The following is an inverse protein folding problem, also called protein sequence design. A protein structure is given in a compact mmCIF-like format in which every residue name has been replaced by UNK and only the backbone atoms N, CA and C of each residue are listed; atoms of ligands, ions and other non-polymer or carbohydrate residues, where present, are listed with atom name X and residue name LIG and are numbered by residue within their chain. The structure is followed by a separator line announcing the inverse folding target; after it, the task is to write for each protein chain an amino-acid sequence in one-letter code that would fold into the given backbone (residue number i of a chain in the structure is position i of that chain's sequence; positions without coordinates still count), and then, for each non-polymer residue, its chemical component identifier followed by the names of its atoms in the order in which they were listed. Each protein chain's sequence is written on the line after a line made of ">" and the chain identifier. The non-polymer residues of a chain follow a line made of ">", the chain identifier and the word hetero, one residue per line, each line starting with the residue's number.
data_IF_312342931701
#
_entry.id   IF_312342931701
#
_cell.length_a   1.000
_cell.length_b   1.000
_cell.length_c   1.000
_cell.angle_alpha   90.00
_cell.angle_beta   90.00
_cell.angle_gamma   90.00
#
_symmetry.space_group_name_H-M   'P 1'
#
loop_
_entity.id
_entity.type
_entity.pdbx_description
1 polymer ?
#
# COMPACT_ATOMS: atom_id res chain seq x y z
N UNK A 1 -34.53 -21.23 -28.43
CA UNK A 1 -33.70 -22.04 -28.47
C UNK A 1 -32.78 -21.68 -28.50
N UNK A 2 -31.58 -22.60 -27.91
CA UNK A 2 -30.10 -22.18 -27.59
C UNK A 2 -29.29 -21.85 -29.06
N UNK A 3 -27.89 -21.62 -28.20
CA UNK A 3 -26.72 -21.64 -28.95
C UNK A 3 -26.25 -20.09 -29.93
N UNK A 4 -25.22 -19.56 -29.68
CA UNK A 4 -23.79 -20.24 -29.37
C UNK A 4 -22.59 -18.82 -29.02
N UNK A 5 -22.04 -18.72 -28.09
CA UNK A 5 -20.83 -17.50 -27.65
C UNK A 5 -19.90 -17.96 -28.55
N UNK A 6 -19.53 -17.02 -29.10
CA UNK A 6 -18.19 -16.66 -29.54
C UNK A 6 -17.23 -15.71 -29.41
N UNK A 7 -16.05 -16.41 -28.72
CA UNK A 7 -14.59 -16.61 -28.42
C UNK A 7 -13.72 -16.00 -29.62
N UNK A 8 -13.37 -14.64 -29.53
CA UNK A 8 -12.33 -14.78 -30.39
C UNK A 8 -11.07 -13.76 -29.19
N UNK A 9 -10.37 -14.10 -29.03
CA UNK A 9 -8.83 -13.54 -28.77
C UNK A 9 -8.29 -13.01 -29.44
N UNK A 10 -7.89 -11.32 -29.80
CA UNK A 10 -7.22 -11.04 -31.04
C UNK A 10 -5.48 -11.01 -30.06
N UNK A 11 -4.93 -12.25 -30.08
CA UNK A 11 -3.56 -11.73 -29.98
C UNK A 11 -2.28 -10.92 -30.62
N UNK A 12 -2.35 -9.97 -30.99
CA UNK A 12 -1.41 -9.09 -31.91
C UNK A 12 0.06 -9.50 -31.36
N UNK A 13 1.08 -10.74 -31.85
CA UNK A 13 2.13 -10.98 -31.65
C UNK A 13 2.99 -10.08 -32.75
N UNK A 14 2.95 -8.64 -32.49
CA UNK A 14 4.15 -7.69 -32.95
C UNK A 14 5.91 -8.55 -32.31
N UNK A 15 6.19 -9.46 -33.22
CA UNK A 15 7.54 -9.70 -33.65
C UNK A 15 8.39 -7.89 -34.04
N UNK A 16 9.00 -7.16 -33.64
CA UNK A 16 10.19 -6.39 -33.73
C UNK A 16 11.90 -7.01 -33.05
N UNK A 17 12.44 -6.52 -34.77
CA UNK A 17 13.91 -7.60 -34.77
C UNK A 17 14.63 -6.91 -33.63
N UNK A 18 15.53 -7.29 -33.25
CA UNK A 18 16.65 -7.16 -32.46
C UNK A 18 17.68 -5.83 -32.70
N UNK A 19 17.77 -5.19 -31.76
CA UNK A 19 18.58 -4.14 -31.52
C UNK A 19 19.02 -3.43 -30.08
N UNK A 20 19.68 -4.38 -29.58
CA UNK A 20 20.03 -4.04 -28.21
C UNK A 20 20.59 -2.47 -27.42
N UNK A 21 18.83 -2.41 -26.96
CA UNK A 21 18.97 -1.68 -25.84
C UNK A 21 18.88 -2.17 -24.87
N UNK A 22 19.64 -2.01 -23.91
CA UNK A 22 19.50 -2.68 -22.89
C UNK A 22 18.26 -1.96 -22.03
N UNK A 23 16.89 -2.62 -21.68
CA UNK A 23 15.49 -2.48 -21.38
C UNK A 23 16.28 -2.40 -20.21
N UNK A 24 16.71 -1.05 -18.87
CA UNK A 24 16.66 -1.43 -17.35
C UNK A 24 15.20 -1.71 -17.63
N UNK A 25 14.57 -2.80 -17.01
CA UNK A 25 13.35 -3.29 -16.29
C UNK A 25 13.79 -2.65 -15.21
N UNK A 26 12.58 -1.57 -15.19
CA UNK A 26 12.27 -0.92 -14.10
C UNK A 26 11.55 -2.37 -13.76
N UNK A 27 12.42 -1.82 -11.86
CA UNK A 27 11.67 -3.18 -10.75
C UNK A 27 10.45 -2.75 -10.81
N UNK A 28 9.99 -4.05 -10.57
CA UNK A 28 8.26 -3.92 -10.71
C UNK A 28 7.92 -3.74 -9.32
N UNK A 29 6.46 -2.60 -9.09
CA UNK A 29 6.22 -2.17 -7.89
C UNK A 29 6.17 -3.49 -7.15
N UNK A 30 6.86 -2.85 -5.86
CA UNK A 30 6.77 -4.23 -4.93
C UNK A 30 5.38 -4.56 -4.86
N UNK A 31 4.49 -5.57 -5.10
CA UNK A 31 3.59 -6.08 -5.19
C UNK A 31 3.21 -6.13 -3.66
N UNK A 32 1.80 -4.91 -2.90
CA UNK A 32 1.45 -4.63 -1.92
C UNK A 32 0.45 -5.75 -2.07
N UNK A 33 0.38 -6.60 -0.22
CA UNK A 33 -0.32 -7.36 -0.17
C UNK A 33 -1.84 -6.85 -0.59
N UNK A 34 -2.54 -7.89 -1.02
CA UNK A 34 -4.32 -7.31 -0.76
C UNK A 34 -4.58 -7.09 0.67
N UNK A 35 -5.38 -5.95 1.01
CA UNK A 35 -5.81 -5.65 1.99
C UNK A 35 -7.91 -6.06 2.09
N UNK A 36 -8.35 -6.24 3.36
CA UNK A 36 -10.06 -6.36 3.81
C UNK A 36 -9.92 -5.40 4.43
N UNK A 37 -11.10 -4.58 4.54
CA UNK A 37 -11.60 -3.95 5.89
C UNK A 37 -12.97 -3.17 6.10
N UNK A 38 -13.20 -3.84 7.26
CA UNK A 38 -14.75 -3.44 7.32
C UNK A 38 -14.29 -1.83 7.93
N UNK A 39 -15.42 -0.82 7.67
CA UNK A 39 -15.63 0.46 7.87
C UNK A 39 -16.88 0.89 8.15
N UNK A 40 -17.35 1.86 9.19
CA UNK A 40 -18.57 2.18 9.40
C UNK A 40 -18.40 3.84 9.01
N UNK A 41 -19.58 3.81 8.00
CA UNK A 41 -19.75 5.16 7.04
C UNK A 41 -20.72 5.64 7.86
N UNK A 42 -20.52 7.25 7.78
CA UNK A 42 -21.71 7.96 8.25
C UNK A 42 -21.84 8.38 6.60
N UNK A 43 -23.26 8.72 6.47
CA UNK A 43 -23.72 9.66 5.14
C UNK A 43 -24.95 10.42 5.93
N UNK A 44 -25.19 11.66 5.74
CA UNK A 44 -25.49 12.76 6.13
C UNK A 44 -26.94 11.68 5.60
N UNK A 45 -28.37 12.19 6.44
CA UNK A 45 -29.78 11.46 6.09
C UNK A 45 -29.72 10.10 6.32
N UNK A 46 -28.89 9.52 5.74
CA UNK A 46 -28.69 7.63 5.98
C UNK A 46 -28.08 7.37 7.07
N UNK A 47 -27.60 7.87 7.84
CA UNK A 47 -27.05 7.45 9.37
C UNK A 47 -25.61 6.71 9.30
N UNK A 48 -25.26 5.69 9.42
CA UNK A 48 -24.16 4.61 9.57
C UNK A 48 -24.35 3.46 9.20
N UNK A 49 -23.62 3.86 8.44
CA UNK A 49 -23.84 2.29 7.48
C UNK A 49 -22.37 1.00 7.31
N UNK A 50 -22.80 0.01 7.26
CA UNK A 50 -21.10 -0.55 6.73
C UNK A 50 -20.80 -1.04 5.56
N UNK A 51 -19.99 -0.42 5.51
CA UNK A 51 -19.18 -1.05 4.00
C UNK A 51 -17.87 -1.45 4.25
N UNK A 52 -17.87 -2.55 3.19
CA UNK A 52 -16.17 -3.63 2.98
C UNK A 52 -15.43 -2.26 2.10
N UNK A 53 -14.04 -2.31 1.93
CA UNK A 53 -12.85 -1.90 1.12
C UNK A 53 -11.92 -3.62 1.16
N UNK A 54 -12.22 -3.69 -0.23
CA UNK A 54 -10.97 -4.46 -0.52
C UNK A 54 -9.81 -3.59 -2.07
N UNK A 55 -8.77 -3.67 -0.96
CA UNK A 55 -8.02 -2.82 -1.91
C UNK A 55 -5.93 -3.50 -1.77
N UNK A 56 -6.02 -2.61 -2.80
CA UNK A 56 -4.12 -2.72 -2.06
C UNK A 56 -3.17 -1.26 -2.26
N UNK A 57 -2.21 -1.21 -0.90
CA UNK A 57 -1.51 -0.06 -1.15
C UNK A 57 -0.23 -0.09 -1.38
N UNK A 58 0.02 -0.16 -3.33
CA UNK A 58 1.17 0.26 -3.57
C UNK A 58 2.39 1.46 -2.90
N UNK A 59 3.67 0.85 -2.38
CA UNK A 59 4.45 1.62 -2.06
C UNK A 59 5.81 1.73 -2.63
N UNK A 60 6.86 2.08 -2.95
CA UNK A 60 8.54 2.35 -3.74
C UNK A 60 8.78 1.36 -3.05
N UNK A 61 9.82 0.19 -3.47
CA UNK A 61 10.65 -0.87 -2.39
C UNK A 61 11.50 -0.08 -1.40
N UNK A 62 12.11 1.20 -1.65
CA UNK A 62 13.20 1.91 -0.88
C UNK A 62 12.70 3.40 -0.59
N UNK A 63 12.26 3.27 0.30
CA UNK A 63 12.06 4.63 1.25
C UNK A 63 13.05 5.52 1.99
N UNK A 64 13.92 6.79 1.24
CA UNK A 64 15.04 7.39 2.41
C UNK A 64 14.04 8.16 3.14
N UNK A 65 15.06 8.14 4.37
CA UNK A 65 14.87 9.27 5.47
C UNK A 65 14.67 10.75 4.73
N UNK A 66 13.67 11.55 5.47
CA UNK A 66 13.45 13.12 4.60
C UNK A 66 13.10 13.12 3.16
N UNK A 67 12.62 11.94 2.48
CA UNK A 67 12.78 12.22 1.19
C UNK A 67 11.02 11.72 0.76
N UNK A 68 10.05 12.48 0.32
CA UNK A 68 9.24 12.04 -0.24
C UNK A 68 8.90 10.93 -1.18
N UNK A 69 7.44 9.63 -0.97
CA UNK A 69 7.91 8.81 -1.45
C UNK A 69 6.01 8.46 -2.14
N UNK A 70 6.23 8.48 -3.37
CA UNK A 70 4.53 8.26 -3.78
C UNK A 70 4.00 6.85 -3.26
N UNK A 71 2.88 6.77 -2.85
CA UNK A 71 1.51 5.90 -2.60
C UNK A 71 0.34 5.90 -3.44
N UNK A 72 0.26 4.66 -3.56
CA UNK A 72 -1.05 4.83 -4.81
C UNK A 72 -1.88 3.62 -3.76
N UNK A 73 -3.25 4.27 -3.49
CA UNK A 73 -4.34 2.50 -2.83
C UNK A 73 -5.13 2.65 -4.04
N UNK A 74 -5.23 1.19 -4.35
CA UNK A 74 -5.78 0.93 -5.20
C UNK A 74 -7.16 0.17 -4.69
N UNK A 75 -8.85 0.95 -4.96
CA UNK A 75 -9.62 0.37 -4.28
C UNK A 75 -10.62 -0.52 -5.42
N UNK A 76 -10.17 -1.71 -5.17
CA UNK A 76 -11.17 -2.80 -5.99
C UNK A 76 -12.23 -2.81 -5.80
N UNK A 77 -12.87 -3.22 -4.70
CA UNK A 77 -14.12 -2.83 -4.66
C UNK A 77 -14.59 -1.90 -3.32
N UNK A 78 -15.47 -1.10 -2.80
CA UNK A 78 -15.94 -0.60 -1.63
C UNK A 78 -17.25 -0.69 -2.06
N UNK A 79 -17.74 -1.51 -0.97
CA UNK A 79 -18.98 -2.21 -0.85
C UNK A 79 -20.43 -1.35 -0.13
N UNK A 80 -19.93 -0.25 -0.84
CA UNK A 80 -21.52 0.95 0.16
C UNK A 80 -22.18 0.86 -1.49
N UNK A 81 -23.28 -0.22 -0.93
CA UNK A 81 -24.78 -0.20 -2.22
C UNK A 81 -25.33 1.26 -1.73
N UNK A 82 -25.34 1.89 -3.38
CA UNK A 82 -26.12 3.06 -3.58
C UNK A 82 -26.97 2.54 -4.61
N UNK A 83 -28.60 3.29 -4.24
CA UNK A 83 -29.87 2.55 -4.98
C UNK A 83 -29.82 3.41 -5.98
N UNK A 84 -29.17 4.49 -6.35
CA UNK A 84 -28.71 5.06 -7.19
C UNK A 84 -27.58 5.44 -8.33
N UNK A 85 -27.62 5.72 -9.54
CA UNK A 85 -26.71 5.88 -9.96
C UNK A 85 -25.49 7.05 -9.72
N UNK A 86 -23.76 6.64 -9.48
CA UNK A 86 -23.40 8.07 -9.53
C UNK A 86 -22.92 8.36 -10.96
N UNK A 87 -22.84 9.58 -10.78
CA UNK A 87 -21.87 10.65 -12.15
C UNK A 87 -20.69 10.87 -12.11
N UNK A 88 -20.03 10.93 -11.26
CA UNK A 88 -18.44 11.24 -10.77
C UNK A 88 -18.62 11.21 -8.83
N UNK A 89 -17.02 10.81 -8.54
CA UNK A 89 -16.70 10.60 -7.00
C UNK A 89 -15.37 11.15 -6.72
N UNK A 90 -15.02 11.80 -5.78
CA UNK A 90 -14.13 11.96 -5.67
C UNK A 90 -13.74 11.71 -4.12
N UNK A 91 -12.56 11.09 -3.79
CA UNK A 91 -12.37 10.67 -2.33
C UNK A 91 -10.88 10.82 -1.58
N UNK A 92 -11.03 10.71 -0.48
CA UNK A 92 -9.82 10.92 0.13
C UNK A 92 -9.56 9.53 1.57
N UNK A 93 -8.22 8.89 1.19
CA UNK A 93 -7.88 8.11 2.47
C UNK A 93 -7.18 8.90 3.36
N UNK A 94 -6.97 8.41 4.81
CA UNK A 94 -5.87 8.64 5.59
C UNK A 94 -5.22 7.42 5.84
N UNK A 95 -4.02 6.92 5.75
CA UNK A 95 -2.98 6.38 6.11
C UNK A 95 -2.53 6.89 7.29
N UNK A 96 -2.69 5.85 7.94
CA UNK A 96 -1.59 5.59 9.58
C UNK A 96 -0.61 5.22 9.40
N UNK A 97 0.80 5.88 10.26
CA UNK A 97 1.41 5.49 9.77
C UNK A 97 2.08 4.95 11.53
N UNK A 98 2.51 3.53 11.67
CA UNK A 98 3.27 3.23 13.28
C UNK A 98 4.42 2.99 13.19
N UNK A 99 4.89 2.42 14.06
CA UNK A 99 6.37 1.16 14.27
C UNK A 99 7.22 2.19 14.97
N UNK A 100 8.32 2.96 14.09
CA UNK A 100 9.28 3.68 14.22
C UNK A 100 9.04 5.31 14.49
N UNK A 101 7.98 5.91 13.48
CA UNK A 101 7.54 6.86 14.14
C UNK A 101 5.81 6.48 13.82
N UNK A 102 5.03 7.52 14.51
CA UNK A 102 3.75 8.04 14.46
C UNK A 102 3.26 9.20 13.80
N UNK A 103 2.79 8.73 12.39
CA UNK A 103 2.31 9.83 11.19
C UNK A 103 1.33 9.90 11.07
N UNK A 104 0.51 10.50 9.80
CA UNK A 104 -0.54 9.82 8.61
C UNK A 104 -0.62 10.96 7.56
N UNK A 105 -1.01 10.23 6.82
CA UNK A 105 -0.68 11.51 4.96
C UNK A 105 -2.33 10.60 4.20
N UNK A 106 -2.75 11.76 3.55
CA UNK A 106 -4.36 11.76 2.97
C UNK A 106 -3.37 11.11 1.31
N UNK A 107 -4.24 9.95 0.58
CA UNK A 107 -4.30 9.90 -0.54
C UNK A 107 -5.76 10.28 -1.34
N UNK A 108 -5.55 10.87 -2.12
CA UNK A 108 -6.60 11.86 -2.65
C UNK A 108 -6.68 11.04 -3.80
N UNK A 109 -7.86 11.34 -4.61
CA UNK A 109 -8.17 10.75 -5.52
C UNK A 109 -9.95 10.58 -6.42
N UNK A 110 -10.37 10.64 -7.79
CA UNK A 110 -11.39 10.49 -8.31
C UNK A 110 -12.28 9.40 -9.25
N UNK A 111 -13.15 9.80 -9.60
CA UNK A 111 -13.58 8.41 -10.33
C UNK A 111 -14.96 9.10 -11.20
N UNK A 112 -15.15 8.45 -11.86
CA UNK A 112 -15.85 8.33 -12.96
C UNK A 112 -17.47 7.73 -12.75
N UNK A 113 -18.29 7.60 -13.60
CA UNK A 113 -19.47 7.32 -13.49
C UNK A 113 -19.97 5.75 -12.47
N UNK A 114 -20.62 5.18 -12.00
CA UNK A 114 -20.82 3.74 -11.01
C UNK A 114 -22.38 3.66 -11.16
N UNK A 115 -22.75 2.70 -12.28
CA UNK A 115 -24.16 2.08 -12.27
C UNK A 115 -24.79 2.36 -11.04
N UNK A 116 -26.11 2.05 -10.37
CA UNK A 116 -26.78 1.98 -9.52
C UNK A 116 -26.48 0.01 -8.41
N UNK A 117 -26.06 -0.21 -7.88
CA UNK A 117 -25.71 -1.39 -7.03
C UNK A 117 -24.61 -1.59 -7.28
N UNK A 118 -23.64 -1.20 -8.28
CA UNK A 118 -22.49 -1.67 -8.33
C UNK A 118 -21.23 -0.98 -7.45
N UNK A 119 -20.23 -1.65 -6.55
CA UNK A 119 -19.45 -0.68 -5.64
C UNK A 119 -18.61 0.08 -6.77
N UNK A 120 -17.88 0.97 -5.23
CA UNK A 120 -16.84 1.99 -6.03
C UNK A 120 -15.11 1.06 -6.35
N UNK A 121 -14.95 1.90 -7.21
CA UNK A 121 -13.60 1.56 -8.00
C UNK A 121 -13.16 2.58 -7.98
N UNK A 122 -11.42 2.47 -7.72
CA UNK A 122 -10.68 3.51 -8.28
C UNK A 122 -8.99 3.32 -7.56
N UNK A 123 -8.79 4.38 -7.80
CA UNK A 123 -7.26 4.64 -7.43
C UNK A 123 -6.99 6.28 -6.37
N UNK A 124 -6.28 6.03 -5.53
CA UNK A 124 -6.26 7.76 -4.41
C UNK A 124 -4.65 7.48 -4.42
N UNK A 125 -3.97 9.00 -4.75
CA UNK A 125 -2.54 8.40 -4.49
C UNK A 125 -2.20 9.83 -3.88
N UNK A 126 -0.93 9.57 -3.45
CA UNK A 126 -0.52 10.94 -2.48
C UNK A 126 0.83 10.71 -1.96
N UNK A 127 2.02 11.69 -1.25
CA UNK A 127 3.22 11.24 -0.96
C UNK A 127 3.19 11.25 1.14
N UNK A 128 4.18 10.49 1.27
CA UNK A 128 4.90 10.66 2.19
C UNK A 128 6.48 10.26 2.56
N UNK A 129 6.97 11.42 3.80
CA UNK A 129 8.02 11.26 3.99
C UNK A 129 8.48 10.98 5.00
N UNK A 130 9.31 9.39 5.56
CA UNK A 130 9.72 9.36 6.45
C UNK A 130 10.58 9.79 7.44
N UNK A 131 10.32 9.99 8.32
CA UNK A 131 11.40 11.58 9.38
C UNK A 131 12.93 10.43 9.64
N UNK A 132 12.38 9.16 10.49
CA UNK A 132 12.89 7.87 11.42
C UNK A 132 13.32 7.15 10.12
N UNK A 133 14.21 6.78 10.14
CA UNK A 133 14.87 4.98 10.06
C UNK A 133 14.30 4.17 10.51
N UNK A 134 13.38 3.02 10.26
CA UNK A 134 13.32 1.64 10.50
C UNK A 134 12.23 1.12 9.41
N UNK A 135 11.54 -0.08 10.70
CA UNK A 135 10.13 -0.68 9.96
C UNK A 135 9.20 0.67 10.50
N UNK A 136 7.79 0.34 9.54
CA UNK A 136 6.48 1.52 9.47
C UNK A 136 5.77 0.44 8.89
N UNK A 137 4.64 0.62 9.80
CA UNK A 137 3.55 -0.24 9.61
C UNK A 137 2.27 0.64 9.11
N UNK A 138 2.04 0.30 7.78
CA UNK A 138 0.80 1.43 7.19
C UNK A 138 -0.62 0.58 7.57
N UNK A 139 -1.47 1.55 7.82
CA UNK A 139 -3.07 0.49 7.96
C UNK A 139 -4.15 2.32 7.38
N UNK A 140 -4.63 1.75 6.62
CA UNK A 140 -5.79 2.93 6.35
C UNK A 140 -7.25 3.09 7.09
N UNK A 141 -6.80 4.13 7.79
CA UNK A 141 -7.73 4.15 8.73
C UNK A 141 -8.94 5.05 8.42
N UNK A 142 -9.13 5.65 7.43
CA UNK A 142 -10.17 6.73 7.11
C UNK A 142 -10.41 6.78 5.56
N UNK A 143 -12.09 7.32 5.63
CA UNK A 143 -12.24 7.25 3.59
C UNK A 143 -13.39 8.27 3.58
N UNK A 144 -13.00 9.25 2.87
CA UNK A 144 -14.04 10.43 2.84
C UNK A 144 -14.14 10.29 1.28
N UNK A 145 -15.78 10.16 1.05
CA UNK A 145 -15.90 9.94 -0.33
C UNK A 145 -17.15 11.27 -0.58
N UNK A 146 -16.79 11.71 -1.60
CA UNK A 146 -17.82 12.61 -2.45
C UNK A 146 -18.87 12.24 -3.68
N UNK A 147 -19.78 11.69 -4.00
CA UNK A 147 -20.22 11.26 -4.33
C UNK A 147 -21.32 12.07 -5.28
N UNK A 148 -20.95 12.41 -6.83
CA UNK A 148 -22.34 13.64 -7.59
C UNK A 148 -23.17 12.58 -7.87
N UNK A 149 -24.28 13.10 -7.43
CA UNK A 149 -25.22 12.01 -8.39
C UNK A 149 -26.79 12.91 -9.09
N UNK A 150 -27.07 12.39 -9.86
CA UNK A 150 -27.92 13.60 -10.73
C UNK A 150 -29.20 13.21 -10.10
N UNK A 151 -29.62 12.76 -8.62
CA UNK A 151 -31.17 12.89 -8.21
C UNK A 151 -30.57 14.11 -6.99
N UNK A 152 -29.41 14.02 -5.93
CA UNK A 152 -29.21 14.66 -4.69
C UNK A 152 -28.25 15.67 -4.68
N UNK A 153 -27.40 15.62 -5.92
CA UNK A 153 -26.11 16.21 -6.36
C UNK A 153 -25.14 15.57 -5.40
N UNK A 154 -24.08 16.70 -4.45
CA UNK A 154 -23.32 15.92 -3.96
C UNK A 154 -23.64 15.55 -2.96
N UNK A 155 -23.24 13.97 -2.59
CA UNK A 155 -22.95 13.01 -0.96
C UNK A 155 -21.84 12.96 -0.48
N UNK A 156 -21.60 13.71 0.76
CA UNK A 156 -20.49 12.84 1.56
C UNK A 156 -20.64 11.97 2.20
N UNK A 157 -19.86 11.11 2.34
CA UNK A 157 -19.80 9.43 3.19
C UNK A 157 -18.21 10.20 3.73
N UNK A 158 -18.21 9.94 4.86
CA UNK A 158 -17.42 9.66 6.39
C UNK A 158 -17.33 8.64 7.09
N UNK A 159 -16.05 7.52 6.55
CA UNK A 159 -15.94 6.28 6.81
C UNK A 159 -14.63 6.32 7.59
N UNK A 160 -15.12 5.28 8.80
CA UNK A 160 -14.16 5.02 9.68
C UNK A 160 -13.71 3.62 10.07
N UNK A 161 -12.26 2.96 9.86
CA UNK A 161 -11.91 1.55 9.76
C UNK A 161 -12.23 1.16 11.29
N UNK A 162 -13.10 -0.06 11.34
CA UNK A 162 -13.43 -0.71 12.33
C UNK A 162 -12.24 -1.52 13.33
N UNK A 163 -11.86 -1.95 14.53
CA UNK A 163 -10.89 -2.33 15.32
C UNK A 163 -11.62 -3.77 15.38
N UNK A 164 -10.32 -4.42 14.83
CA UNK A 164 -8.80 -4.23 14.58
C UNK A 164 -8.41 -3.82 13.21
N UNK A 165 -7.82 -2.42 13.24
CA UNK A 165 -7.58 -2.14 11.52
C UNK A 165 -6.25 -2.97 11.33
N UNK A 166 -6.68 -3.54 9.94
CA UNK A 166 -5.68 -4.27 9.01
C UNK A 166 -4.48 -3.11 8.11
N UNK A 167 -3.60 -4.35 8.21
CA UNK A 167 -2.41 -3.76 7.80
C UNK A 167 -2.17 -3.68 6.40
N UNK A 168 -2.33 -2.80 5.59
CA UNK A 168 -2.39 -2.32 4.39
C UNK A 168 -1.12 -2.64 3.59
N UNK A 169 0.74 -2.08 4.27
CA UNK A 169 1.49 -2.28 3.96
C UNK A 169 2.52 -2.31 5.22
N UNK A 170 4.24 -3.11 4.89
CA UNK A 170 5.02 -3.22 5.98
C UNK A 170 6.02 -2.69 4.92
N UNK A 171 6.63 -1.30 5.64
CA UNK A 171 8.14 -0.78 4.62
C UNK A 171 9.31 -0.67 5.51
N UNK A 172 10.44 -0.36 4.84
CA UNK A 172 11.57 -0.33 5.64
C UNK A 172 12.18 1.52 4.91
N UNK A 173 12.17 2.31 5.67
CA UNK A 173 12.76 3.30 5.62
C UNK A 173 14.51 3.61 6.26
N UNK A 174 15.37 3.82 5.21
CA UNK A 174 16.80 3.91 5.04
C UNK A 174 17.39 5.16 5.37
N UNK A 175 18.69 5.38 6.05
CA UNK A 175 19.40 6.61 5.95
C UNK A 175 19.66 6.80 4.37
N UNK A 176 19.28 7.71 3.69
CA UNK A 176 19.55 7.65 2.03
C UNK A 176 21.44 8.00 1.86
N UNK A 177 22.13 7.22 2.61
CA UNK A 177 23.03 6.85 1.49
C UNK A 177 22.77 5.96 0.13
N UNK A 178 23.51 6.54 -1.02
CA UNK A 178 22.70 5.58 -2.28
C UNK A 178 22.94 4.39 -1.97
N UNK A 179 21.91 3.14 -1.78
CA UNK A 179 22.40 1.61 -2.50
C UNK A 179 22.47 1.38 -4.19
N UNK A 180 23.44 1.35 -4.62
CA UNK A 180 23.37 0.49 -5.74
C UNK A 180 23.27 -0.63 -5.68
N UNK A 181 21.96 -1.71 -5.53
CA UNK A 181 22.16 -2.64 -6.38
C UNK A 181 22.17 -3.72 -5.02
N UNK A 182 21.61 -3.51 -4.36
CA UNK A 182 21.68 -4.70 -2.82
C UNK A 182 20.05 -5.43 -3.62
N UNK A 183 20.31 -6.51 -4.01
CA UNK A 183 19.02 -6.96 -4.61
C UNK A 183 18.29 -8.19 -2.66
N UNK A 184 17.26 -7.23 -2.00
CA UNK A 184 17.01 -7.80 -0.70
C UNK A 184 16.72 -9.30 -0.87
N UNK A 185 16.97 -10.03 -0.05
CA UNK A 185 16.89 -11.67 -0.41
C UNK A 185 15.43 -11.99 0.20
N UNK A 186 15.06 -12.21 -0.90
CA UNK A 186 13.12 -12.51 -0.37
C UNK A 186 12.96 -13.23 0.75
N UNK A 187 12.53 -12.46 1.75
CA UNK A 187 12.34 -13.23 3.01
C UNK A 187 10.72 -13.45 2.63
N UNK A 188 10.84 -15.00 2.77
CA UNK A 188 10.10 -15.89 2.67
C UNK A 188 8.89 -15.85 4.03
N UNK A 189 7.48 -16.25 3.76
CA UNK A 189 6.12 -15.71 4.75
C UNK A 189 6.51 -16.59 5.42
N UNK A 190 7.01 -16.81 6.77
CA UNK A 190 7.44 -17.58 7.75
C UNK A 190 6.17 -18.07 7.92
N UNK A 191 5.44 -19.21 7.87
CA UNK A 191 3.98 -19.73 8.50
C UNK A 191 3.96 -19.86 9.58
N UNK A 192 3.18 -18.91 10.34
CA UNK A 192 2.76 -19.05 11.93
C UNK A 192 2.65 -20.79 12.32
N UNK A 193 3.42 -21.69 12.58
CA UNK A 193 2.77 -22.78 13.26
C UNK A 193 4.12 -23.90 12.72
N UNK A 194 4.64 -24.16 14.26
CA UNK A 194 5.23 -25.59 14.45
C UNK A 194 6.11 -25.47 15.49
N UNK A 195 5.65 -25.77 17.07
CA UNK A 195 6.00 -25.96 18.27
C UNK A 195 7.22 -26.88 18.23
N UNK A 196 8.36 -26.71 17.98
CA UNK A 196 10.00 -27.28 18.15
C UNK A 196 11.06 -26.85 19.40
N UNK A 197 11.84 -27.57 19.90
CA UNK A 197 12.26 -27.45 21.20
C UNK A 197 13.25 -26.55 21.24
N UNK A 198 12.86 -25.47 21.77
CA UNK A 198 14.10 -24.67 22.06
C UNK A 198 15.80 -24.96 22.44
N UNK A 199 16.60 -24.78 21.54
CA UNK A 199 18.00 -25.36 21.88
C UNK A 199 18.80 -23.92 22.08
N UNK A 200 18.93 -23.80 23.91
CA UNK A 200 20.05 -23.01 24.01
C UNK A 200 21.52 -23.33 23.67
N UNK A 201 22.15 -22.30 23.51
CA UNK A 201 23.18 -22.07 23.41
C UNK A 201 24.11 -21.76 21.97
N UNK A 202 24.19 -20.59 21.03
CA UNK A 202 25.21 -20.13 20.84
C UNK A 202 24.83 -18.69 20.42
N UNK A 203 25.43 -17.77 21.81
CA UNK A 203 26.27 -16.47 22.21
C UNK A 203 27.12 -16.77 22.40
N UNK A 204 28.69 -16.42 21.73
CA UNK A 204 29.49 -16.01 22.16
C UNK A 204 29.81 -14.37 22.05
N UNK A 205 29.70 -13.41 22.88
CA UNK A 205 30.17 -12.06 22.44
C UNK A 205 31.61 -12.26 21.57
N UNK A 206 31.77 -11.13 20.80
CA UNK A 206 32.78 -11.02 20.14
C UNK A 206 33.96 -10.45 21.20
N UNK A 207 34.48 -10.22 21.74
CA UNK A 207 35.53 -10.09 22.42
C UNK A 207 36.39 -8.86 21.67
N UNK A 208 36.17 -7.96 20.92
CA UNK A 208 36.87 -6.88 20.26
C UNK A 208 38.56 -7.00 21.46
N UNK A 209 39.33 -7.04 20.83
CA UNK A 209 41.03 -6.91 21.62
C UNK A 209 41.22 -5.64 21.94
N UNK A 210 41.75 -5.02 23.25
CA UNK A 210 42.17 -3.89 23.27
C UNK A 210 43.36 -3.48 22.56
N UNK A 211 43.11 -2.36 21.20
CA UNK A 211 43.89 -1.58 20.46
C UNK A 211 45.27 -1.26 21.39
N UNK A 212 46.16 -1.83 21.40
CA UNK A 212 47.61 -1.21 21.87
C UNK A 212 47.87 -0.70 20.32
N UNK A 213 47.68 0.74 20.33
CA UNK A 213 48.36 2.23 19.33
C UNK A 213 49.01 2.66 20.40
N UNK A 214 50.80 2.58 20.26
CA UNK A 214 51.35 3.18 20.99
C UNK A 214 52.56 4.05 19.70
N UNK A 215 52.47 5.28 20.56
CA UNK A 215 53.32 6.54 19.03
C UNK A 215 54.22 6.91 20.16
N UNK A 216 55.36 6.79 19.90
CA UNK A 216 56.37 7.15 20.41
C UNK A 216 56.67 8.52 19.89
N UNK A 217 57.11 9.39 20.57
CA UNK A 217 57.67 10.59 19.89
C UNK A 217 58.97 11.21 21.15
N UNK A 218 59.85 10.99 20.48
CA UNK A 218 61.41 11.63 20.89
C UNK A 218 61.48 12.89 19.78
N UNK A 219 61.48 13.63 21.15
CA UNK A 219 62.49 14.79 20.48
C UNK A 219 62.27 16.06 22.17
#
# INVERSE_FOLDING_TARGET
>A
MITSFGKYAVAVAAALSAGGLATVAAPAPARAAGFTSAYTCTVPMLGSQTAVLNGWLSSPEHMGVGRPAGFQLHIASLSVSTPIAIDSWTASAWVDVSGTESSSFQLTGSGGFVAAGQPLSGDLSGDWAPSVRGPHVLSVSGLTITANTPATGDVTAECTANEPRPVAATLMAHNGGYYPGWNSPVVAPYPVGWAGPYRPGWHRPIVLPPYHGGWHHHH
#
